data_IF_188357831806
#
_entry.id   IF_188357831806
#
_cell.length_a   1.000
_cell.length_b   1.000
_cell.length_c   1.000
_cell.angle_alpha   90.00
_cell.angle_beta   90.00
_cell.angle_gamma   90.00
#
_symmetry.space_group_name_H-M   'P 1'
#
loop_
_entity.id
_entity.type
_entity.pdbx_description
1 polymer ?
#
# COMPACT_ATOMS: atom_id res chain seq x y z
N UNK A 1 18.48 2.95 48.97
CA UNK A 1 17.62 4.24 48.65
C UNK A 1 17.38 4.17 47.52
N UNK A 2 18.31 4.36 46.47
CA UNK A 2 18.35 4.40 45.07
C UNK A 2 17.53 3.40 44.17
N UNK A 3 18.43 2.16 44.38
CA UNK A 3 17.73 1.69 43.37
C UNK A 3 16.21 1.05 43.36
N UNK A 4 15.17 1.59 44.04
CA UNK A 4 14.06 1.28 44.72
C UNK A 4 13.62 2.61 43.56
N UNK A 5 13.32 3.58 43.62
CA UNK A 5 13.08 4.70 42.50
C UNK A 5 13.30 4.26 41.12
N UNK A 6 14.53 3.52 40.67
CA UNK A 6 14.64 3.57 39.53
C UNK A 6 14.08 2.58 39.09
N UNK A 7 13.77 1.34 40.23
CA UNK A 7 12.98 0.01 39.20
C UNK A 7 11.21 0.30 38.81
N UNK A 8 11.03 1.30 39.85
CA UNK A 8 9.42 1.98 39.66
C UNK A 8 9.33 2.87 38.35
N UNK A 9 10.44 3.25 38.34
CA UNK A 9 10.22 4.54 37.10
C UNK A 9 10.27 3.36 35.80
N UNK A 10 10.87 2.61 35.45
CA UNK A 10 11.18 1.52 34.76
C UNK A 10 9.91 0.51 34.66
N UNK A 11 9.38 0.33 35.42
CA UNK A 11 8.12 -0.80 35.62
C UNK A 11 6.90 0.58 35.12
N UNK A 12 7.01 1.52 35.29
CA UNK A 12 6.06 2.81 35.01
C UNK A 12 5.99 3.17 33.13
N UNK A 13 7.04 3.10 32.77
CA UNK A 13 7.48 3.15 31.27
C UNK A 13 7.07 2.03 31.08
N UNK A 14 7.56 1.11 31.22
CA UNK A 14 7.40 -0.10 30.66
C UNK A 14 5.66 -0.27 30.89
N UNK A 15 4.80 -0.48 31.80
CA UNK A 15 3.24 -0.29 31.97
C UNK A 15 3.15 0.72 30.77
N UNK A 16 3.25 1.76 30.68
CA UNK A 16 2.72 3.11 29.61
C UNK A 16 2.82 2.09 28.02
N UNK A 17 4.19 1.34 27.94
CA UNK A 17 4.22 0.91 26.61
C UNK A 17 3.16 -0.05 26.25
N UNK A 18 3.34 -1.06 27.29
CA UNK A 18 2.25 -2.23 27.31
C UNK A 18 0.65 -1.69 26.65
N UNK A 19 0.36 -0.53 27.58
CA UNK A 19 -1.52 -0.05 27.36
C UNK A 19 -1.07 0.39 25.96
N UNK A 20 0.01 1.08 25.08
CA UNK A 20 -0.20 1.35 23.65
C UNK A 20 -0.28 0.07 23.22
N UNK A 21 0.21 -0.87 23.29
CA UNK A 21 0.12 -2.04 22.46
C UNK A 21 -1.12 -3.01 22.19
N UNK A 22 -1.51 -3.12 23.78
CA UNK A 22 -2.85 -3.62 23.60
C UNK A 22 -3.71 -3.03 23.36
N UNK A 23 -3.99 -0.86 23.16
CA UNK A 23 -5.03 -1.34 22.63
C UNK A 23 -4.75 -1.37 21.05
N UNK A 24 -3.69 -1.27 20.07
CA UNK A 24 -3.67 -1.74 19.09
C UNK A 24 -4.25 -3.04 18.69
N UNK A 25 -4.17 -3.94 19.92
CA UNK A 25 -4.52 -5.13 19.56
C UNK A 25 -5.49 -5.42 19.45
N UNK A 26 -6.51 -4.20 20.42
CA UNK A 26 -7.75 -4.45 20.93
C UNK A 26 -8.71 -4.22 19.85
N UNK A 27 -8.28 -2.99 18.79
CA UNK A 27 -8.71 -2.70 17.15
C UNK A 27 -8.83 -3.16 16.30
N UNK A 28 -7.96 -4.54 16.17
CA UNK A 28 -7.42 -5.71 15.10
C UNK A 28 -8.66 -6.08 15.22
N UNK A 29 -9.55 -6.23 16.80
CA UNK A 29 -10.93 -7.01 16.48
C UNK A 29 -11.99 -6.17 14.96
N UNK A 30 -11.82 -5.02 15.15
CA UNK A 30 -12.86 -4.18 13.89
C UNK A 30 -12.37 -4.36 12.61
N UNK A 31 -10.66 -4.91 12.56
CA UNK A 31 -10.35 -5.51 11.25
C UNK A 31 -10.24 -6.79 11.02
N UNK A 32 -11.17 -7.30 11.74
CA UNK A 32 -10.83 -9.19 11.04
C UNK A 32 -12.37 -9.50 10.25
N UNK A 33 -12.02 -10.40 9.30
CA UNK A 33 -11.77 -11.12 8.20
C UNK A 33 -13.56 -11.62 8.71
N UNK A 34 -14.46 -11.07 8.02
CA UNK A 34 -16.10 -11.73 7.95
C UNK A 34 -15.83 -13.27 7.86
N UNK A 35 -15.97 -13.90 8.90
CA UNK A 35 -15.49 -15.37 8.34
C UNK A 35 -17.03 -16.55 8.68
N UNK A 36 -18.11 -15.25 9.10
CA UNK A 36 -19.99 -15.70 8.93
C UNK A 36 -20.45 -15.10 7.71
N UNK A 37 -20.51 -15.35 6.78
CA UNK A 37 -22.00 -15.63 5.79
C UNK A 37 -21.32 -17.09 4.70
N UNK A 38 -22.41 -17.69 4.82
CA UNK A 38 -22.52 -18.83 3.61
C UNK A 38 -23.14 -18.53 2.29
N UNK A 39 -22.35 -17.91 1.66
CA UNK A 39 -22.31 -17.83 0.45
C UNK A 39 -20.84 -18.63 -0.85
N UNK A 40 -20.72 -19.42 -1.38
CA UNK A 40 -19.34 -20.08 -1.92
C UNK A 40 -18.64 -18.74 -2.60
N UNK A 41 -18.42 -18.08 -2.27
CA UNK A 41 -17.47 -17.19 -3.17
C UNK A 41 -16.59 -18.25 -4.09
N UNK A 42 -16.55 -17.85 -4.96
CA UNK A 42 -15.17 -18.63 -6.24
C UNK A 42 -14.60 -18.02 -5.62
N UNK A 43 -13.19 -18.70 -5.92
CA UNK A 43 -11.52 -18.18 -5.54
C UNK A 43 -11.61 -16.85 -5.74
N UNK A 44 -12.21 -15.42 -4.91
CA UNK A 44 -11.39 -14.45 -4.63
C UNK A 44 -10.58 -13.94 -3.27
N UNK A 45 -9.87 -13.42 -3.64
CA UNK A 45 -9.34 -12.61 -1.78
C UNK A 45 -9.76 -12.06 -0.85
N UNK A 46 -10.40 -13.09 -0.13
CA UNK A 46 -11.47 -12.42 1.06
C UNK A 46 -10.88 -10.94 1.67
N UNK A 47 -11.60 -10.25 0.58
CA UNK A 47 -11.25 -8.89 1.39
C UNK A 47 -11.44 -8.51 3.08
N UNK A 48 -10.79 -7.86 3.88
CA UNK A 48 -11.32 -7.52 4.90
C UNK A 48 -12.06 -7.04 5.17
N UNK A 49 -13.39 -7.07 6.23
CA UNK A 49 -14.13 -5.97 6.59
C UNK A 49 -13.63 -5.61 7.96
N UNK A 50 -13.70 -3.84 7.31
CA UNK A 50 -13.02 -3.07 8.09
C UNK A 50 -14.43 -2.16 8.94
N UNK A 51 -15.24 -2.51 10.25
CA UNK A 51 -15.88 -1.81 10.93
C UNK A 51 -15.81 -0.44 11.36
N UNK A 52 -15.89 0.72 10.28
CA UNK A 52 -15.42 1.77 10.06
C UNK A 52 -16.62 2.82 11.19
N UNK A 53 -18.08 2.15 10.79
CA UNK A 53 -19.12 2.47 11.77
C UNK A 53 -18.55 2.56 13.34
N UNK A 54 -18.00 1.11 13.87
CA UNK A 54 -17.53 0.94 15.10
C UNK A 54 -16.91 2.13 15.40
N UNK A 55 -15.34 1.95 14.83
CA UNK A 55 -14.73 3.03 14.59
C UNK A 55 -14.80 4.22 15.25
N UNK A 56 -15.42 4.99 14.34
CA UNK A 56 -15.72 6.26 14.13
C UNK A 56 -16.68 6.35 15.37
N UNK A 57 -16.98 5.33 16.16
CA UNK A 57 -17.62 5.44 17.52
C UNK A 57 -16.67 5.79 18.85
N UNK A 58 -15.71 5.38 18.38
CA UNK A 58 -14.57 5.64 19.47
C UNK A 58 -13.68 6.93 19.45
N UNK A 59 -13.06 6.83 17.96
CA UNK A 59 -12.24 8.58 17.20
C UNK A 59 -13.07 8.74 15.52
N UNK A 60 -14.12 9.85 15.79
CA UNK A 60 -14.62 10.52 14.67
C UNK A 60 -13.73 11.09 13.41
N UNK A 61 -12.23 11.13 14.03
CA UNK A 61 -11.34 11.43 13.00
C UNK A 61 -10.78 10.08 12.18
N UNK A 62 -11.09 8.78 12.06
CA UNK A 62 -10.62 7.53 11.44
C UNK A 62 -10.78 7.82 10.24
N UNK A 63 -9.58 8.05 9.32
CA UNK A 63 -10.05 8.03 8.05
C UNK A 63 -9.80 6.40 7.12
N UNK A 64 -9.30 5.95 7.55
CA UNK A 64 -8.35 4.44 6.62
C UNK A 64 -8.37 3.89 7.78
N UNK A 65 -7.92 2.45 7.62
CA UNK A 65 -7.08 1.22 7.75
C UNK A 65 -5.81 0.92 6.61
N UNK A 66 -4.88 0.94 7.21
CA UNK A 66 -4.02 0.85 6.58
C UNK A 66 -3.50 -0.96 6.88
N UNK A 67 -2.93 -2.12 6.13
CA UNK A 67 -2.46 -3.10 6.13
C UNK A 67 -1.24 -3.09 4.94
N UNK A 68 -0.52 -3.94 5.29
CA UNK A 68 0.87 -4.56 4.34
C UNK A 68 1.55 -5.68 4.84
N UNK A 69 1.96 -6.87 4.92
CA UNK A 69 2.04 -8.18 5.72
C UNK A 69 3.68 -7.65 5.51
N UNK A 70 3.89 -7.25 4.28
CA UNK A 70 5.86 -7.42 4.00
C UNK A 70 6.03 -5.99 4.96
N UNK A 71 5.04 -5.23 6.00
CA UNK A 71 5.86 -4.16 6.62
C UNK A 71 5.84 -4.87 8.21
N UNK A 72 4.55 -5.51 7.93
CA UNK A 72 4.05 -5.86 9.78
C UNK A 72 3.06 -4.67 9.63
N UNK A 73 2.27 -3.82 8.55
CA UNK A 73 1.43 -2.82 9.14
C UNK A 73 -0.30 -3.28 9.43
N UNK A 74 -0.74 -3.56 10.21
CA UNK A 74 -2.18 -3.66 10.24
C UNK A 74 -2.36 -2.44 11.52
N UNK A 75 -3.50 -0.87 10.90
CA UNK A 75 -3.65 0.07 11.73
C UNK A 75 -4.32 1.03 11.16
N UNK A 76 -5.21 0.98 12.06
CA UNK A 76 -6.05 2.51 11.61
C UNK A 76 -5.31 3.31 11.51
N UNK A 77 -5.86 4.70 10.55
CA UNK A 77 -5.13 5.99 10.53
C UNK A 77 -6.35 7.00 10.33
N UNK A 78 -5.47 8.28 11.19
CA UNK A 78 -6.79 9.36 11.77
C UNK A 78 -6.21 10.42 10.87
N UNK A 79 -7.16 11.20 10.44
CA UNK A 79 -6.56 12.58 10.08
C UNK A 79 -6.98 14.02 11.29
N UNK A 80 -6.25 14.50 11.96
CA UNK A 80 -6.18 15.40 12.99
C UNK A 80 -6.12 16.92 11.98
N UNK A 81 -6.43 18.25 12.86
CA UNK A 81 -6.56 19.58 12.74
C UNK A 81 -5.11 19.97 11.87
N UNK A 82 -4.11 19.16 13.04
CA UNK A 82 -2.64 19.76 12.19
C UNK A 82 -1.94 17.90 12.12
N UNK A 83 -0.45 18.40 12.25
CA UNK A 83 0.42 17.29 12.22
C UNK A 83 1.01 16.89 12.91
N UNK A 84 0.60 17.34 14.50
CA UNK A 84 1.22 17.38 15.55
C UNK A 84 0.87 16.38 16.83
N UNK A 85 -0.97 16.50 16.93
CA UNK A 85 -1.41 15.94 18.07
C UNK A 85 -1.45 14.41 17.86
N UNK A 86 -1.00 13.85 16.58
CA UNK A 86 -1.33 12.43 16.65
C UNK A 86 0.37 11.95 16.98
N UNK A 87 1.15 12.30 16.82
CA UNK A 87 3.00 12.05 17.29
C UNK A 87 2.82 11.98 19.04
N UNK A 88 2.42 12.08 19.72
CA UNK A 88 1.64 11.57 21.09
C UNK A 88 0.82 11.34 21.40
N UNK A 89 0.37 11.17 20.84
CA UNK A 89 -1.93 10.16 21.29
C UNK A 89 -1.83 9.57 20.30
N UNK A 90 -2.58 8.17 20.89
CA UNK A 90 -2.71 6.94 20.30
C UNK A 90 -4.29 7.34 19.61
N UNK A 91 -4.91 6.01 18.97
CA UNK A 91 -6.58 6.35 18.26
C UNK A 91 -7.04 7.07 18.91
N UNK A 92 -7.46 6.23 20.50
CA UNK A 92 -8.25 6.78 21.77
C UNK A 92 -8.52 7.89 22.26
N UNK A 93 -6.95 8.68 21.65
CA UNK A 93 -6.88 10.39 22.39
C UNK A 93 -6.44 9.97 23.43
N UNK A 94 -5.42 8.81 23.86
CA UNK A 94 -4.46 8.87 25.25
C UNK A 94 -3.05 9.18 24.97
N UNK A 95 -2.95 10.04 26.11
CA UNK A 95 -1.05 10.70 25.41
C UNK A 95 0.02 9.13 25.60
N UNK A 96 0.35 8.96 24.64
CA UNK A 96 1.32 8.14 24.72
C UNK A 96 2.20 8.41 23.20
N UNK A 97 3.52 8.04 23.82
CA UNK A 97 4.62 8.10 22.83
C UNK A 97 4.85 7.39 22.06
N UNK A 98 4.14 6.00 21.83
CA UNK A 98 3.67 5.78 20.63
C UNK A 98 2.81 5.99 19.13
N UNK A 99 2.38 6.98 19.55
CA UNK A 99 1.42 8.22 18.90
C UNK A 99 0.34 7.24 17.81
N UNK A 100 0.12 7.87 16.64
CA UNK A 100 -0.63 6.86 15.96
C UNK A 100 -0.37 7.03 14.34
N UNK A 101 -0.45 6.17 13.32
CA UNK A 101 -0.42 6.57 11.79
C UNK A 101 -1.64 7.71 11.86
N UNK A 102 -1.50 8.88 10.95
CA UNK A 102 -2.38 9.83 10.63
C UNK A 102 -1.50 10.23 8.89
N UNK A 103 -2.75 10.57 8.68
CA UNK A 103 -2.81 11.36 7.28
C UNK A 103 -2.16 12.99 7.59
N UNK A 104 -1.68 13.73 6.82
CA UNK A 104 -1.38 14.87 6.87
C UNK A 104 -2.49 15.71 6.59
N UNK A 105 -2.72 16.78 7.64
CA UNK A 105 -3.63 17.56 8.05
C UNK A 105 -4.48 18.23 6.76
N UNK A 106 -3.67 18.57 5.28
CA UNK A 106 -3.85 19.14 4.40
C UNK A 106 -3.71 18.21 3.10
N UNK A 107 -3.96 16.79 3.56
CA UNK A 107 -4.62 15.72 2.59
C UNK A 107 -5.94 15.94 2.32
N UNK A 108 -7.04 15.73 1.66
CA UNK A 108 -8.33 14.99 1.42
C UNK A 108 -8.76 13.58 1.96
N UNK A 109 -9.36 13.48 2.24
CA UNK A 109 -9.48 12.32 3.36
C UNK A 109 -10.07 11.14 2.25
N UNK A 110 -10.24 11.29 1.25
CA UNK A 110 -10.65 10.46 0.32
C UNK A 110 -9.75 9.80 0.00
N UNK A 111 -8.61 10.17 -0.02
CA UNK A 111 -7.44 9.92 -0.77
C UNK A 111 -7.42 9.95 -2.24
N UNK A 112 -8.00 11.31 -2.79
CA UNK A 112 -7.83 11.46 -4.17
C UNK A 112 -7.30 12.74 -4.77
N UNK A 113 -6.42 13.13 -3.72
CA UNK A 113 -5.06 14.28 -4.32
C UNK A 113 -3.85 13.13 -4.97
N UNK A 114 -3.11 14.07 -5.62
CA UNK A 114 -2.00 13.45 -6.13
C UNK A 114 -0.87 12.98 -5.32
N UNK A 115 -0.78 13.04 -3.94
CA UNK A 115 -0.13 12.37 -3.67
C UNK A 115 -0.69 12.48 -1.98
N UNK A 116 -1.25 11.29 -0.89
CA UNK A 116 -1.21 11.56 0.16
C UNK A 116 -0.32 11.01 1.11
N UNK A 117 -0.45 11.86 2.10
CA UNK A 117 0.83 11.49 3.33
C UNK A 117 0.61 11.13 4.52
N UNK A 118 1.32 9.78 4.90
CA UNK A 118 0.90 9.11 6.01
C UNK A 118 2.16 9.49 7.26
N UNK A 119 1.98 9.85 8.57
CA UNK A 119 3.03 9.70 9.30
C UNK A 119 2.85 8.81 10.39
N UNK A 120 4.30 8.21 10.54
CA UNK A 120 3.74 7.67 11.98
C UNK A 120 5.33 7.01 12.44
N UNK A 121 5.46 6.61 13.34
CA UNK A 121 6.84 7.02 14.32
C UNK A 121 7.66 5.35 13.58
N UNK A 122 8.59 6.08 13.69
CA UNK A 122 10.21 4.72 13.34
C UNK A 122 10.32 3.81 15.48
N UNK A 123 9.49 2.80 15.45
CA UNK A 123 9.67 2.27 16.93
C UNK A 123 10.78 1.13 16.65
N UNK A 124 11.20 0.80 17.62
CA UNK A 124 12.28 -0.07 17.50
C UNK A 124 11.50 -1.56 18.06
N UNK A 125 10.45 -1.36 18.20
CA UNK A 125 10.01 -3.30 18.26
C UNK A 125 9.70 -3.30 16.81
N UNK A 126 9.82 -2.48 15.78
CA UNK A 126 9.15 -2.50 14.36
C UNK A 126 7.42 -2.34 14.31
N UNK A 127 6.96 -2.07 15.50
CA UNK A 127 5.61 -1.13 15.37
C UNK A 127 5.55 0.52 14.77
N UNK A 128 4.18 0.51 14.30
CA UNK A 128 4.55 1.61 13.35
C UNK A 128 5.14 1.65 12.41
N UNK A 129 5.85 2.32 11.72
CA UNK A 129 6.80 2.45 10.72
C UNK A 129 8.02 2.14 11.22
N UNK A 130 7.93 1.56 12.41
CA UNK A 130 9.43 0.89 12.48
C UNK A 130 10.38 -0.44 11.40
N UNK A 131 9.94 -0.76 10.96
CA UNK A 131 9.92 -1.72 9.95
C UNK A 131 10.52 -1.29 8.92
N UNK A 132 10.26 0.19 8.83
CA UNK A 132 10.97 1.03 6.93
C UNK A 132 12.33 0.85 6.68
N UNK A 133 13.47 0.43 7.60
CA UNK A 133 14.98 0.17 7.23
C UNK A 133 14.69 -1.17 7.16
N UNK A 134 13.95 -2.07 6.61
CA UNK A 134 14.01 -3.15 5.66
C UNK A 134 14.49 -3.15 4.67
N UNK A 135 14.78 -3.98 4.10
CA UNK A 135 15.15 -3.87 2.58
C UNK A 135 13.65 -4.26 1.92
N UNK A 136 13.10 -3.77 1.06
CA UNK A 136 11.76 -4.27 0.48
C UNK A 136 12.50 -5.43 -0.71
N UNK A 137 11.78 -6.72 -0.53
CA UNK A 137 12.26 -7.94 -1.70
C UNK A 137 10.66 -8.21 -2.40
N UNK A 138 10.82 -8.42 -3.50
CA UNK A 138 9.88 -8.58 -4.55
C UNK A 138 9.19 -7.00 -4.33
N UNK A 139 7.53 -7.62 -4.86
CA UNK A 139 6.40 -6.68 -4.60
C UNK A 139 5.86 -6.57 -3.17
N UNK A 140 5.60 -4.96 -3.02
CA UNK A 140 5.36 -4.79 -1.54
C UNK A 140 4.32 -4.05 -2.28
N UNK A 141 2.95 -5.08 -1.78
CA UNK A 141 1.77 -4.33 -1.92
C UNK A 141 0.79 -3.57 -0.45
N UNK A 142 0.39 -2.12 -0.82
CA UNK A 142 -0.02 -2.16 0.80
C UNK A 142 -1.03 -1.79 -0.08
N UNK A 143 -2.27 -1.73 1.30
CA UNK A 143 -4.00 -1.64 0.95
C UNK A 143 -4.22 -0.67 2.03
N UNK A 144 -5.07 0.11 1.86
CA UNK A 144 -5.97 1.35 2.08
C UNK A 144 -7.07 0.97 2.09
N UNK A 145 -7.86 0.49 3.43
CA UNK A 145 -9.45 0.43 3.38
C UNK A 145 -10.02 1.81 3.31
N UNK A 146 -10.02 2.08 3.24
CA UNK A 146 -11.56 3.88 3.52
C UNK A 146 -12.86 2.95 3.62
N UNK A 147 -13.76 3.97 4.07
CA UNK A 147 -15.60 4.16 3.89
C UNK A 147 -15.52 3.95 2.15
N UNK A 148 -15.44 4.27 1.58
CA UNK A 148 -15.53 4.25 0.35
C UNK A 148 -15.00 2.96 -0.72
N UNK A 149 -14.18 2.40 -0.17
CA UNK A 149 -13.33 1.00 -0.62
C UNK A 149 -12.06 0.95 -0.17
N UNK A 150 -11.41 -0.54 -1.28
CA UNK A 150 -10.03 -0.25 -1.10
C UNK A 150 -9.52 -0.15 -2.13
N UNK A 151 -8.42 1.00 -1.33
CA UNK A 151 -7.01 1.38 -2.54
C UNK A 151 -6.63 0.48 -2.32
N UNK A 152 -5.28 -0.09 -3.02
CA UNK A 152 -4.44 -1.02 -3.57
C UNK A 152 -3.25 0.26 -3.93
N UNK A 153 -2.35 0.51 -3.38
CA UNK A 153 -0.78 0.47 -3.31
C UNK A 153 0.22 -0.44 -3.66
N UNK A 154 1.44 -0.24 -4.53
CA UNK A 154 2.37 -0.76 -5.10
C UNK A 154 3.59 -0.17 -4.46
N UNK A 155 4.51 -0.63 -3.51
CA UNK A 155 5.93 0.39 -2.97
C UNK A 155 6.47 0.14 -4.14
N UNK A 156 7.15 1.41 -4.69
CA UNK A 156 8.32 1.93 -5.66
C UNK A 156 9.65 2.27 -5.17
N UNK A 157 9.64 2.77 -4.20
CA UNK A 157 10.64 3.41 -3.56
C UNK A 157 11.02 3.71 -2.20
N UNK A 158 11.85 2.86 -1.71
CA UNK A 158 12.39 3.14 0.23
C UNK A 158 13.52 3.70 -0.01
N UNK A 159 13.77 5.13 0.74
CA UNK A 159 14.60 5.58 0.93
C UNK A 159 14.87 6.86 1.59
N UNK A 160 16.02 6.99 2.42
CA UNK A 160 16.16 7.99 3.57
C UNK A 160 16.31 9.31 2.53
N UNK A 161 15.34 10.62 2.66
CA UNK A 161 15.24 11.65 2.58
C UNK A 161 15.63 12.83 3.12
N UNK A 162 15.35 14.24 2.95
CA UNK A 162 15.54 15.51 3.61
C UNK A 162 14.25 15.85 4.06
N UNK A 163 14.01 15.86 5.66
CA UNK A 163 12.66 16.08 6.24
C UNK A 163 11.62 17.18 5.75
N UNK A 164 12.33 18.46 5.10
CA UNK A 164 11.31 19.03 3.73
C UNK A 164 11.58 18.97 2.32
N UNK A 165 11.90 17.69 2.01
CA UNK A 165 12.29 17.83 0.70
C UNK A 165 11.37 17.60 -0.40
N UNK A 166 10.85 18.23 -0.84
CA UNK A 166 10.19 18.41 -2.21
C UNK A 166 10.58 17.57 -3.06
N UNK A 167 9.59 17.31 -4.07
CA UNK A 167 8.09 17.05 -3.64
C UNK A 167 7.77 16.26 -2.80
N UNK A 168 8.11 15.17 -2.41
CA UNK A 168 7.53 14.07 -1.37
C UNK A 168 6.57 14.35 -0.23
N UNK A 169 6.45 15.99 0.21
CA UNK A 169 5.70 16.50 1.01
C UNK A 169 4.28 17.46 0.54
N UNK A 170 4.80 17.07 -1.08
CA UNK A 170 2.67 17.95 -1.60
C UNK A 170 1.90 17.22 -1.87
N UNK A 171 0.81 17.19 -1.87
CA UNK A 171 -0.32 16.85 -1.78
C UNK A 171 -0.58 17.11 -3.27
N UNK A 172 -0.52 18.09 -3.85
CA UNK A 172 -0.98 18.08 -5.49
C UNK A 172 0.54 18.53 -6.32
N UNK A 173 0.79 17.67 -7.26
CA UNK A 173 1.75 17.59 -7.75
C UNK A 173 1.93 18.24 -9.54
N UNK A 174 2.91 19.17 -9.39
CA UNK A 174 2.34 20.13 -10.97
C UNK A 174 3.06 19.07 -11.82
N UNK A 175 3.11 19.30 -12.72
CA UNK A 175 3.70 18.17 -13.72
C UNK A 175 5.69 18.14 -13.57
N UNK A 176 6.06 19.41 -13.61
CA UNK A 176 7.53 19.63 -13.30
C UNK A 176 8.45 18.36 -11.83
N UNK A 177 7.26 19.01 -10.75
CA UNK A 177 7.45 18.14 -9.59
C UNK A 177 7.38 16.91 -9.53
N UNK A 178 6.15 16.54 -10.59
CA UNK A 178 6.22 14.56 -10.76
C UNK A 178 7.54 14.66 -11.71
N UNK A 179 7.83 14.87 -12.81
CA UNK A 179 8.66 14.51 -13.27
C UNK A 179 10.36 14.24 -12.37
N UNK A 180 10.44 15.14 -11.81
CA UNK A 180 11.54 15.37 -10.47
C UNK A 180 11.30 13.73 -9.70
N UNK A 181 10.39 13.68 -9.42
CA UNK A 181 9.84 12.21 -8.22
C UNK A 181 10.02 11.39 -8.94
N UNK A 182 9.39 11.27 -10.07
CA UNK A 182 9.53 10.37 -11.19
C UNK A 182 11.22 9.90 -11.60
N UNK A 183 11.86 11.19 -11.90
CA UNK A 183 13.38 10.97 -12.40
C UNK A 183 13.73 10.27 -10.94
N UNK A 184 13.67 10.82 -9.67
CA UNK A 184 14.02 9.96 -8.52
C UNK A 184 14.26 8.32 -8.31
N UNK A 185 12.65 8.36 -8.44
CA UNK A 185 12.61 7.08 -8.51
C UNK A 185 13.17 6.01 -9.40
N UNK A 186 13.18 6.53 -10.63
CA UNK A 186 13.54 5.60 -11.58
C UNK A 186 15.22 5.73 -11.48
N UNK A 187 15.92 6.45 -11.33
CA UNK A 187 17.56 6.53 -10.98
C UNK A 187 17.76 5.38 -10.02
N UNK A 188 16.81 5.48 -8.56
CA UNK A 188 16.83 4.56 -7.84
C UNK A 188 16.96 3.31 -8.13
N UNK A 189 15.56 3.40 -8.21
CA UNK A 189 14.96 1.43 -8.17
C UNK A 189 14.76 0.82 -9.82
N UNK A 190 14.96 1.69 -10.69
CA UNK A 190 14.40 1.09 -12.19
C UNK A 190 12.83 1.55 -12.79
N UNK A 191 12.21 1.63 -11.58
CA UNK A 191 10.58 1.92 -11.53
C UNK A 191 10.54 2.86 -12.64
N UNK A 192 9.81 2.94 -14.19
CA UNK A 192 9.15 3.59 -14.76
C UNK A 192 8.00 4.67 -13.42
N UNK A 193 7.50 5.81 -13.86
CA UNK A 193 6.47 6.62 -12.79
C UNK A 193 5.47 7.71 -14.22
N UNK A 194 4.23 7.54 -14.18
CA UNK A 194 3.62 7.93 -15.33
C UNK A 194 3.20 9.33 -14.56
N UNK A 195 2.93 10.18 -15.46
CA UNK A 195 2.32 11.55 -15.44
C UNK A 195 0.34 11.14 -14.84
N UNK A 196 0.25 11.47 -14.06
CA UNK A 196 -1.50 11.15 -13.40
C UNK A 196 -1.26 10.12 -12.57
N UNK A 197 -0.47 9.25 -11.86
CA UNK A 197 -0.68 8.36 -11.26
C UNK A 197 -0.68 8.81 -9.67
N UNK A 198 -1.09 8.58 -8.95
CA UNK A 198 -1.82 8.68 -7.28
C UNK A 198 -0.83 7.88 -6.89
N UNK A 199 -0.39 8.95 -5.52
CA UNK A 199 0.87 8.77 -5.47
C UNK A 199 0.43 8.34 -3.41
N UNK A 200 1.28 7.31 -2.67
CA UNK A 200 0.66 7.79 -1.13
C UNK A 200 2.46 7.34 -0.82
N UNK A 201 2.98 8.43 -0.10
CA UNK A 201 3.98 8.65 0.91
C UNK A 201 4.03 8.13 2.26
N UNK A 202 4.65 6.64 2.65
CA UNK A 202 4.44 6.75 4.08
C UNK A 202 5.76 7.42 4.93
N UNK A 203 5.93 8.25 5.29
CA UNK A 203 7.05 8.62 6.12
C UNK A 203 7.47 8.56 7.83
N UNK A 204 8.42 8.50 7.93
CA UNK A 204 8.83 8.65 9.60
C UNK A 204 9.97 8.81 9.84
N UNK A 205 10.67 9.36 10.99
CA UNK A 205 11.74 9.44 11.46
C UNK A 205 13.01 8.48 11.23
N UNK A 206 13.82 9.16 10.69
CA UNK A 206 15.12 8.44 10.45
C UNK A 206 16.50 8.30 12.06
N UNK A 207 15.96 8.67 13.08
CA UNK A 207 16.36 8.67 14.39
C UNK A 207 17.25 10.43 14.59
N UNK A 208 17.24 10.86 13.37
CA UNK A 208 17.26 12.78 13.65
C UNK A 208 16.11 13.66 13.07
N UNK A 209 16.11 15.16 13.40
CA UNK A 209 14.99 15.82 12.95
C UNK A 209 15.24 16.33 11.38
N UNK A 210 16.41 15.88 11.12
CA UNK A 210 16.71 16.61 9.87
C UNK A 210 16.20 15.57 8.34
N UNK A 211 15.94 14.35 8.78
CA UNK A 211 15.95 13.29 7.69
C UNK A 211 14.58 12.33 8.29
N UNK A 212 13.74 11.84 6.91
CA UNK A 212 13.02 10.83 7.03
C UNK A 212 13.14 9.78 6.65
N UNK A 213 12.76 8.66 7.02
CA UNK A 213 12.53 7.39 6.03
C UNK A 213 11.30 7.34 5.08
N UNK A 214 11.13 7.34 4.42
CA UNK A 214 10.12 7.07 3.19
C UNK A 214 9.74 5.67 2.35
N UNK A 215 8.65 5.10 2.42
CA UNK A 215 8.08 4.39 1.18
C UNK A 215 7.53 4.99 0.43
N UNK A 216 7.30 4.77 -0.65
CA UNK A 216 6.91 5.78 -1.86
C UNK A 216 5.92 4.99 -2.73
N UNK A 217 4.83 4.57 -2.55
CA UNK A 217 4.29 3.98 -3.30
C UNK A 217 3.16 4.45 -4.58
N UNK A 218 2.64 3.57 -5.31
CA UNK A 218 1.95 4.32 -6.81
C UNK A 218 0.63 3.25 -6.25
N UNK A 219 -0.80 3.71 -6.51
CA UNK A 219 -2.25 3.17 -6.64
C UNK A 219 -1.78 2.57 -7.89
N UNK A 220 -2.42 1.14 -7.59
CA UNK A 220 -2.63 0.60 -8.32
C UNK A 220 -4.13 0.44 -9.29
N UNK A 221 -4.39 0.50 -10.37
CA UNK A 221 -5.92 -0.12 -11.01
C UNK A 221 -6.53 -1.01 -10.01
N UNK A 222 -7.64 -0.64 -9.61
CA UNK A 222 -9.03 -2.03 -9.21
C UNK A 222 -8.07 -3.35 -10.10
N UNK A 223 -7.93 -4.53 -9.42
CA UNK A 223 -7.62 -5.87 -10.14
C UNK A 223 -9.33 -5.94 -10.52
N UNK A 224 -9.69 -5.52 -11.44
CA UNK A 224 -10.73 -6.16 -12.71
C UNK A 224 -10.21 -8.12 -12.31
N UNK A 225 -10.70 -8.72 -11.42
CA UNK A 225 -10.38 -9.47 -11.36
C UNK A 225 -10.33 -10.47 -12.82
N UNK A 226 -8.91 -11.33 -13.12
CA UNK A 226 -8.34 -11.38 -14.11
C UNK A 226 -9.19 -13.14 -14.07
N UNK A 227 -10.91 -12.64 -14.70
CA UNK A 227 -11.44 -13.53 -15.41
C UNK A 227 -11.06 -14.01 -16.81
N UNK A 228 -10.40 -15.22 -16.84
CA UNK A 228 -10.02 -15.95 -17.44
C UNK A 228 -10.00 -15.38 -19.74
N UNK A 229 -9.17 -14.63 -19.39
CA UNK A 229 -8.34 -14.82 -20.95
C UNK A 229 -7.33 -15.98 -20.93
N UNK A 230 -7.49 -16.92 -20.18
CA UNK A 230 -7.07 -18.50 -20.30
C UNK A 230 -8.46 -19.16 -21.20
N UNK A 231 -7.50 -19.32 -22.66
CA UNK A 231 -7.82 -21.11 -23.10
C UNK A 231 -9.35 -20.55 -24.13
N UNK A 232 -9.15 -19.86 -25.25
CA UNK A 232 -9.65 -19.78 -26.58
C UNK A 232 -8.65 -19.52 -27.60
N UNK A 233 -7.16 -19.64 -27.44
CA UNK A 233 -6.87 -19.83 -28.42
C UNK A 233 -7.87 -20.86 -29.11
N UNK A 234 -8.36 -21.37 -29.97
CA UNK A 234 -9.17 -22.11 -31.19
C UNK A 234 -7.80 -22.10 -32.01
N UNK A 235 -7.18 -22.97 -32.16
CA UNK A 235 -6.71 -23.22 -33.40
C UNK A 235 -7.46 -23.90 -34.21
N UNK A 236 -7.29 -22.73 -35.39
CA UNK A 236 -8.22 -22.69 -36.74
C UNK A 236 -6.98 -23.54 -37.67
N UNK A 237 -7.24 -24.79 -37.19
CA UNK A 237 -6.24 -25.57 -38.38
C UNK A 237 -7.18 -25.65 -39.47
N UNK A 238 -6.61 -24.78 -40.18
CA UNK A 238 -6.49 -24.37 -41.59
C UNK A 238 -6.35 -25.67 -42.37
N UNK A 239 -6.79 -26.80 -42.71
CA UNK A 239 -6.89 -27.76 -43.81
C UNK A 239 -7.09 -27.44 -44.70
N UNK A 240 -5.74 -27.24 -45.69
CA UNK A 240 -5.73 -26.73 -46.77
C UNK A 240 -5.76 -28.46 -47.70
N UNK A 241 -6.90 -28.06 -48.69
CA UNK A 241 -7.34 -29.27 -49.45
C UNK A 241 -5.85 -29.68 -50.26
N UNK A 242 -5.84 -30.99 -50.17
CA UNK A 242 -4.93 -31.57 -50.78
C UNK A 242 -5.17 -31.28 -52.41
N UNK A 243 -4.18 -31.38 -53.20
CA UNK A 243 -4.08 -30.84 -54.90
C UNK A 243 -5.03 -32.36 -54.92
N UNK A 244 -5.45 -32.13 -56.49
CA UNK A 244 -6.32 -33.00 -57.26
C UNK A 244 -5.60 -33.77 -58.06
N UNK A 245 -5.05 -35.05 -58.54
CA UNK A 245 -3.90 -35.70 -59.32
C UNK A 245 -4.53 -35.00 -60.52
N UNK A 246 -3.13 -34.82 -61.15
CA UNK A 246 -3.47 -34.29 -62.44
C UNK A 246 -3.49 -35.58 -63.42
N UNK A 247 -4.57 -35.54 -64.17
CA UNK A 247 -4.42 -36.44 -65.36
C UNK A 247 -3.67 -36.70 -66.90
N UNK A 248 -2.99 -37.15 -66.85
CA UNK A 248 -2.23 -37.50 -67.67
C UNK A 248 -2.64 -38.26 -68.96
N UNK A 249 -2.96 -37.22 -69.87
CA UNK A 249 -3.06 -37.71 -71.58
C UNK A 249 -2.21 -37.61 -72.31
N UNK A 250 -2.26 -38.54 -72.88
CA UNK A 250 -0.86 -39.57 -73.76
C UNK A 250 -0.29 -38.50 -74.89
N UNK A 251 0.26 -38.37 -75.27
CA UNK A 251 1.34 -38.10 -76.27
C UNK A 251 0.88 -38.54 -77.87
N UNK A 252 0.12 -38.05 -78.82
CA UNK A 252 0.11 -38.26 -79.95
C UNK A 252 1.57 -37.74 -80.70
N UNK A 253 2.31 -38.46 -81.03
CA UNK A 253 3.15 -38.02 -82.18
C UNK A 253 2.71 -37.91 -83.55
N UNK A 254 3.47 -37.13 -84.27
CA UNK A 254 3.23 -36.75 -85.44
C UNK A 254 4.82 -36.68 -86.17
N UNK A 255 4.93 -37.26 -87.18
CA UNK A 255 6.62 -37.43 -87.89
C UNK A 255 6.27 -36.68 -88.92
N UNK A 256 6.89 -36.07 -89.76
CA UNK A 256 7.34 -35.80 -91.23
C UNK A 256 7.56 -34.12 -91.14
N UNK A 257 8.44 -33.92 -91.52
CA UNK A 257 9.66 -33.69 -92.66
C UNK A 257 10.65 -33.02 -92.51
#
# INVERSE_FOLDING_TARGET
>A
MIFGFSSCVLIGIWCMYQEGVEEYDDLQEYAEEETKNDAPAADGEKLAAIDFKALQEINGEVVAWIRCEALGLDYPVVQGEDNEYYLDHTFTGEEHSGGCIFMDCRNTPDFSDDNTILYGHNRKDGSMFGSFGMSLEGEVTVQVYTPQGLNTYQAVDNRIIGASEEPYYRTSLEKEQFAILSSAVSVHTGIPMHEGEKLLTLSTCNGNDQERHIILCRKTAPQEQAETAGAESAIEIITEPAPEPESTAPAVMEASE
#
